data_IF_485761883965
#
_entry.id   IF_485761883965
#
_cell.length_a   1.000
_cell.length_b   1.000
_cell.length_c   1.000
_cell.angle_alpha   90.00
_cell.angle_beta   90.00
_cell.angle_gamma   90.00
#
_symmetry.space_group_name_H-M   'P 1'
#
loop_
_entity.id
_entity.type
_entity.pdbx_description
1 polymer ?
#
# COMPACT_ATOMS: atom_id res chain seq x y z
N UNK A 1 -7.34 18.01 14.81
CA UNK A 1 -6.49 17.94 16.28
C UNK A 1 -5.39 17.60 15.87
N UNK A 2 -4.37 18.34 17.06
CA UNK A 2 -2.35 17.53 16.87
C UNK A 2 -2.38 16.15 16.80
N UNK A 3 -2.43 15.42 16.30
CA UNK A 3 -2.22 14.30 16.01
C UNK A 3 -0.82 13.81 17.41
N UNK A 4 -1.71 12.67 18.45
CA UNK A 4 -0.88 12.58 19.66
C UNK A 4 -0.76 11.18 19.97
N UNK A 5 0.75 10.72 19.29
CA UNK A 5 1.00 9.37 19.38
C UNK A 5 2.01 8.84 18.31
N UNK A 6 2.59 7.91 19.17
CA UNK A 6 3.75 7.23 18.35
C UNK A 6 4.58 7.43 17.06
N UNK A 7 3.01 6.75 16.15
CA UNK A 7 2.55 6.54 15.16
C UNK A 7 3.43 5.42 14.64
N UNK A 8 3.36 4.14 15.40
CA UNK A 8 4.07 2.69 15.09
C UNK A 8 3.53 2.38 14.25
N UNK A 9 2.08 1.87 13.91
CA UNK A 9 0.80 1.42 12.53
C UNK A 9 1.01 2.47 11.81
N UNK A 10 0.95 3.62 12.37
CA UNK A 10 -0.16 4.94 11.06
C UNK A 10 1.78 6.40 11.52
N UNK A 11 2.46 6.46 10.35
CA UNK A 11 2.47 4.86 9.85
C UNK A 11 3.97 4.26 9.45
N UNK A 12 4.56 4.40 10.87
CA UNK A 12 5.50 3.48 10.83
C UNK A 12 6.23 1.90 10.17
N UNK A 13 4.41 1.67 10.24
CA UNK A 13 4.39 0.16 9.74
C UNK A 13 4.95 -0.05 8.28
N UNK A 14 4.24 0.99 7.43
CA UNK A 14 4.69 1.04 6.15
C UNK A 14 6.11 2.02 6.13
N UNK A 15 6.49 2.51 6.92
CA UNK A 15 8.02 3.33 6.96
C UNK A 15 8.98 1.91 6.81
N UNK A 16 8.83 1.18 7.83
CA UNK A 16 9.92 0.28 8.36
C UNK A 16 9.65 -0.52 7.29
N UNK A 17 8.29 -1.31 7.03
CA UNK A 17 8.02 -2.26 6.01
C UNK A 17 9.10 -1.84 4.01
N UNK A 18 8.74 -0.66 4.40
CA UNK A 18 9.64 0.14 3.02
C UNK A 18 10.92 0.26 2.71
N UNK A 19 11.68 0.14 3.72
CA UNK A 19 13.08 0.50 4.08
C UNK A 19 13.66 -1.08 4.34
N UNK A 20 12.91 -2.26 5.19
CA UNK A 20 13.54 -3.78 4.61
C UNK A 20 13.13 -4.24 3.30
N UNK A 21 12.33 -3.74 2.57
CA UNK A 21 11.92 -4.10 1.05
C UNK A 21 13.26 -3.33 0.62
N UNK A 22 13.55 -2.33 0.47
CA UNK A 22 14.40 -1.17 0.23
C UNK A 22 16.19 -2.05 0.68
N UNK A 23 16.30 -2.24 1.51
CA UNK A 23 17.37 -2.95 2.09
C UNK A 23 17.77 -4.42 1.31
N UNK A 24 16.98 -5.34 1.40
CA UNK A 24 16.83 -6.98 0.97
C UNK A 24 17.08 -6.55 -0.72
N UNK A 25 16.33 -5.60 -1.31
CA UNK A 25 16.13 -5.42 -2.64
C UNK A 25 18.14 -4.78 -3.02
N UNK A 26 18.63 -4.02 -2.31
CA UNK A 26 20.34 -3.76 -2.70
C UNK A 26 20.73 -4.69 -2.06
N UNK A 27 20.63 -5.47 -1.59
CA UNK A 27 21.39 -7.07 -1.12
C UNK A 27 21.17 -7.74 -2.15
N UNK A 28 19.70 -8.19 -2.92
CA UNK A 28 19.83 -8.77 -3.91
C UNK A 28 20.68 -8.11 -5.30
N UNK A 29 20.94 -6.66 -5.13
CA UNK A 29 21.44 -6.28 -6.82
C UNK A 29 22.66 -6.51 -6.53
N UNK A 30 23.40 -6.40 -5.20
CA UNK A 30 25.24 -7.15 -4.63
C UNK A 30 25.24 -8.50 -5.02
N UNK A 31 24.33 -9.48 -4.67
CA UNK A 31 24.58 -10.34 -4.40
C UNK A 31 24.19 -11.55 -5.59
N UNK A 32 23.50 -11.29 -6.54
CA UNK A 32 23.08 -11.96 -7.54
C UNK A 32 23.15 -11.59 -8.41
N UNK A 33 22.54 -12.36 -9.80
CA UNK A 33 22.10 -11.68 -11.28
C UNK A 33 20.47 -10.88 -11.06
N UNK A 34 20.29 -10.29 -10.35
CA UNK A 34 19.05 -10.18 -9.67
C UNK A 34 19.15 -8.87 -10.48
N UNK A 35 19.97 -7.86 -10.87
CA UNK A 35 20.24 -6.48 -11.94
C UNK A 35 19.51 -7.01 -13.12
N UNK A 36 20.08 -8.21 -13.46
CA UNK A 36 20.10 -8.54 -15.09
C UNK A 36 18.32 -8.69 -15.43
N UNK A 37 17.59 -9.20 -14.46
CA UNK A 37 16.14 -9.18 -14.37
C UNK A 37 15.29 -8.28 -14.25
N UNK A 38 16.28 -6.85 -13.96
CA UNK A 38 15.24 -5.66 -13.94
C UNK A 38 15.05 -4.97 -15.37
N UNK A 39 13.87 -4.44 -15.28
CA UNK A 39 13.41 -3.92 -16.72
C UNK A 39 13.18 -1.90 -16.23
N UNK A 40 13.03 -1.83 -14.78
CA UNK A 40 12.34 -1.12 -14.01
C UNK A 40 13.33 -0.57 -13.37
N UNK A 41 13.64 0.97 -13.11
CA UNK A 41 14.16 1.78 -11.60
C UNK A 41 13.21 1.74 -10.74
N UNK A 42 13.36 1.81 -9.92
CA UNK A 42 12.88 1.87 -8.21
C UNK A 42 13.53 3.04 -7.39
N UNK A 43 12.29 3.85 -7.09
CA UNK A 43 12.69 4.47 -5.82
C UNK A 43 12.05 4.46 -4.40
N UNK A 44 12.55 4.65 -3.90
CA UNK A 44 11.71 4.21 -2.70
C UNK A 44 11.71 5.95 -1.99
N UNK A 45 10.57 5.95 -1.31
CA UNK A 45 9.96 7.60 -0.77
C UNK A 45 9.65 7.13 0.37
N UNK A 46 9.74 8.51 1.51
CA UNK A 46 9.41 8.02 2.93
C UNK A 46 9.06 10.19 3.03
N UNK A 47 7.33 10.29 2.83
CA UNK A 47 7.04 11.62 2.88
C UNK A 47 6.45 11.93 3.74
N UNK A 48 6.95 13.43 4.43
CA UNK A 48 6.62 14.39 5.20
C UNK A 48 4.99 15.01 5.33
N UNK A 49 4.71 15.08 6.28
CA UNK A 49 3.14 15.90 6.70
C UNK A 49 1.97 15.26 5.59
N UNK A 50 2.07 14.11 5.76
CA UNK A 50 1.31 13.22 4.92
C UNK A 50 -0.11 13.95 5.84
N UNK A 51 -0.17 13.58 7.19
CA UNK A 51 -1.42 14.06 8.20
C UNK A 51 -2.12 15.66 8.28
N UNK A 52 -1.03 16.76 7.34
CA UNK A 52 -1.39 17.60 7.15
C UNK A 52 -1.90 18.28 5.85
N UNK A 53 -2.24 17.23 4.77
CA UNK A 53 -2.79 17.19 3.39
C UNK A 53 -1.80 16.91 2.48
N UNK A 54 -0.95 15.98 2.82
CA UNK A 54 -0.31 14.96 1.74
C UNK A 54 1.01 16.12 1.30
N UNK A 55 1.47 16.94 2.32
CA UNK A 55 2.72 18.13 1.85
C UNK A 55 3.74 17.35 0.88
N UNK A 56 4.19 16.41 1.61
CA UNK A 56 5.54 16.11 0.87
C UNK A 56 5.42 15.24 -0.55
N UNK A 57 4.23 14.27 -0.75
CA UNK A 57 4.03 13.73 -1.83
C UNK A 57 3.99 14.63 -3.07
N UNK A 58 2.60 15.74 -2.37
CA UNK A 58 1.83 16.98 -3.28
C UNK A 58 3.24 17.45 -3.89
N UNK A 59 4.32 17.52 -3.02
CA UNK A 59 5.13 18.77 -3.48
C UNK A 59 6.59 18.82 -4.39
N UNK A 60 6.14 17.06 -4.27
CA UNK A 60 7.05 16.41 -5.04
C UNK A 60 6.79 16.04 -6.48
N UNK A 61 5.10 15.73 -6.14
CA UNK A 61 4.67 15.48 -8.03
C UNK A 61 4.50 16.83 -8.72
N UNK A 62 4.14 18.24 -7.43
CA UNK A 62 4.24 19.34 -8.72
C UNK A 62 5.65 19.65 -8.82
N UNK A 63 6.49 19.38 -8.11
CA UNK A 63 8.49 19.78 -9.05
C UNK A 63 8.73 19.19 -9.78
N UNK A 64 8.36 17.68 -9.82
CA UNK A 64 8.18 16.84 -10.58
C UNK A 64 7.94 16.83 -12.04
N UNK A 65 6.53 17.78 -12.15
CA UNK A 65 5.65 17.70 -13.47
C UNK A 65 6.01 19.14 -13.86
N UNK A 66 6.53 20.30 -13.03
CA UNK A 66 7.10 21.54 -13.54
C UNK A 66 8.32 21.42 -14.15
N UNK A 67 9.55 20.28 -14.05
CA UNK A 67 10.83 20.34 -13.93
C UNK A 67 10.66 18.85 -15.51
N UNK A 68 8.91 18.65 -15.71
CA UNK A 68 9.34 17.38 -16.58
C UNK A 68 9.29 15.82 -16.31
N UNK A 69 9.93 15.68 -15.45
CA UNK A 69 10.72 14.61 -14.76
C UNK A 69 9.55 13.55 -14.18
N UNK A 70 8.07 13.92 -14.23
CA UNK A 70 6.83 13.07 -13.72
C UNK A 70 6.49 12.27 -14.56
N UNK A 71 7.15 12.79 -15.88
CA UNK A 71 6.59 11.24 -16.91
C UNK A 71 7.15 9.97 -16.70
N UNK A 72 8.74 10.09 -16.07
CA UNK A 72 9.75 8.92 -15.26
C UNK A 72 9.14 8.26 -14.57
N UNK A 73 8.07 8.60 -14.07
CA UNK A 73 7.63 7.80 -12.62
C UNK A 73 5.68 7.01 -13.70
N UNK A 74 6.39 5.41 -13.88
CA UNK A 74 5.09 4.76 -14.30
C UNK A 74 4.09 4.03 -13.17
N UNK A 75 4.67 4.28 -12.36
CA UNK A 75 3.88 3.83 -11.16
C UNK A 75 3.89 4.31 -9.81
N UNK A 76 2.93 4.19 -8.72
CA UNK A 76 3.21 4.22 -7.47
C UNK A 76 2.33 3.11 -6.75
N UNK A 77 3.40 2.69 -5.81
CA UNK A 77 2.86 2.06 -4.54
C UNK A 77 2.58 2.39 -3.38
N UNK A 78 1.69 2.36 -2.47
CA UNK A 78 1.67 3.02 -1.40
C UNK A 78 1.15 2.15 -0.58
N UNK A 79 2.12 2.09 1.14
CA UNK A 79 2.24 1.17 2.19
C UNK A 79 1.98 2.08 3.36
N UNK A 80 0.64 1.91 3.53
CA UNK A 80 0.02 2.69 4.44
C UNK A 80 -0.47 2.20 6.03
N UNK A 81 -0.21 2.54 7.47
CA UNK A 81 -1.07 1.42 7.93
C UNK A 81 -1.48 -0.04 7.71
N UNK A 82 0.09 -0.80 7.12
CA UNK A 82 0.04 -2.50 6.84
C UNK A 82 0.25 -3.42 8.20
N UNK A 83 -0.09 -2.85 9.46
CA UNK A 83 -0.27 -3.57 10.84
C UNK A 83 -1.24 -3.63 11.62
N UNK A 84 -2.52 -2.96 11.47
CA UNK A 84 -3.65 -2.65 12.45
C UNK A 84 -3.67 -4.19 12.94
N UNK A 85 -4.15 -3.83 14.34
CA UNK A 85 -4.64 -4.99 15.53
C UNK A 85 -5.70 -5.68 15.04
N UNK A 86 -6.97 -5.68 14.55
CA UNK A 86 -8.11 -5.92 14.16
C UNK A 86 -8.22 -5.72 12.25
N UNK A 87 -6.68 -6.18 11.90
CA UNK A 87 -6.72 -6.26 10.40
C UNK A 87 -7.16 -6.92 9.59
N UNK A 88 -7.79 -6.35 8.51
CA UNK A 88 -7.56 -7.12 7.30
C UNK A 88 -6.32 -7.01 6.14
N UNK A 89 -6.58 -7.57 5.20
CA UNK A 89 -5.63 -7.50 4.40
C UNK A 89 -6.37 -7.20 3.15
N UNK A 90 -6.30 -5.72 3.07
CA UNK A 90 -6.72 -4.59 2.12
C UNK A 90 -6.16 -4.35 1.10
N UNK A 91 -7.03 -4.31 0.04
CA UNK A 91 -6.28 -3.79 -1.30
C UNK A 91 -6.77 -2.59 -1.60
N UNK A 92 -6.14 -1.43 -2.25
CA UNK A 92 -6.77 -0.76 -2.84
C UNK A 92 -7.06 -0.77 -3.86
N UNK A 93 -8.63 -0.66 -4.32
CA UNK A 93 -9.56 -1.09 -5.31
C UNK A 93 -9.53 -0.12 -6.23
N UNK A 94 -8.86 0.16 -7.64
CA UNK A 94 -8.76 0.82 -8.36
C UNK A 94 -9.98 1.14 -9.57
N UNK A 95 -11.42 0.20 -9.12
CA UNK A 95 -12.51 0.64 -9.23
C UNK A 95 -13.53 2.02 -8.37
N UNK A 96 -13.13 2.16 -7.30
CA UNK A 96 -13.41 3.17 -6.56
C UNK A 96 -12.54 4.31 -6.54
N UNK A 97 -11.36 5.02 -7.45
CA UNK A 97 -10.84 5.82 -7.72
C UNK A 97 -12.08 6.68 -8.27
N UNK A 98 -12.46 8.29 -7.40
CA UNK A 98 -13.10 9.10 -7.91
C UNK A 98 -13.06 9.03 -9.32
N UNK A 99 -13.79 9.27 -10.20
CA UNK A 99 -14.08 9.33 -11.98
C UNK A 99 -14.12 11.04 -11.52
N UNK A 100 -14.19 11.78 -10.90
CA UNK A 100 -13.81 13.32 -11.66
C UNK A 100 -12.45 13.71 -11.70
N UNK A 101 -11.68 13.37 -10.40
CA UNK A 101 -10.55 13.67 -10.16
C UNK A 101 -9.51 12.91 -10.72
N UNK A 102 -10.20 11.78 -10.49
CA UNK A 102 -8.62 10.45 -11.40
C UNK A 102 -9.27 10.57 -12.87
N UNK A 103 -7.98 10.68 -13.93
CA UNK A 103 -7.51 10.64 -15.19
C UNK A 103 -7.89 9.36 -15.27
N UNK A 104 -8.67 8.88 -16.62
CA UNK A 104 -9.04 7.62 -16.82
C UNK A 104 -8.24 6.99 -17.30
N UNK A 105 -6.93 7.88 -17.46
CA UNK A 105 -5.52 6.95 -17.95
C UNK A 105 -5.16 6.09 -17.14
N UNK A 106 -5.23 6.37 -15.40
CA UNK A 106 -4.68 5.88 -14.70
C UNK A 106 -5.18 4.25 -14.37
N UNK A 107 -6.55 4.39 -14.39
CA UNK A 107 -7.45 3.51 -13.89
C UNK A 107 -6.91 1.76 -14.37
N UNK A 108 -6.89 1.85 -15.87
CA UNK A 108 -6.38 0.69 -16.17
C UNK A 108 -5.03 -0.37 -15.15
N UNK A 109 -4.32 0.63 -14.74
CA UNK A 109 -3.01 0.19 -14.13
C UNK A 109 -3.46 -0.09 -12.92
N UNK A 110 -3.83 0.98 -12.19
CA UNK A 110 -4.18 0.66 -11.04
C UNK A 110 -4.94 -0.20 -11.00
N UNK A 111 -6.33 -1.02 -11.45
CA UNK A 111 -6.95 -2.08 -11.77
C UNK A 111 -5.63 -3.67 -12.06
N UNK A 112 -4.97 -3.35 -12.78
CA UNK A 112 -3.79 -4.16 -12.56
C UNK A 112 -3.23 -4.92 -11.44
N UNK A 113 -2.96 -3.61 -11.11
CA UNK A 113 -2.30 -3.59 -9.41
C UNK A 113 -3.38 -4.25 -8.42
N UNK A 114 -4.12 -3.92 -8.70
CA UNK A 114 -5.29 -4.20 -7.74
C UNK A 114 -5.77 -6.07 -7.70
N UNK A 115 -5.76 -6.09 -9.06
CA UNK A 115 -5.88 -7.69 -9.37
C UNK A 115 -4.42 -8.24 -8.83
N UNK A 116 -2.71 -8.03 -9.57
CA UNK A 116 -1.42 -8.57 -8.80
C UNK A 116 -2.04 -8.93 -7.29
N UNK A 117 -1.78 -8.00 -6.67
CA UNK A 117 -2.56 -8.25 -5.00
C UNK A 117 -3.29 -9.12 -5.08
N UNK A 118 -4.32 -9.33 -5.87
CA UNK A 118 -5.61 -10.06 -5.13
C UNK A 118 -4.86 -11.70 -5.29
N UNK A 119 -4.40 -11.89 -6.62
CA UNK A 119 -3.85 -12.81 -6.95
C UNK A 119 -2.64 -13.74 -5.76
N UNK A 120 -1.87 -12.66 -5.68
CA UNK A 120 -0.63 -12.90 -4.17
C UNK A 120 -1.42 -13.37 -3.52
N UNK A 121 -2.76 -13.28 -2.34
CA UNK A 121 -3.14 -13.33 -1.10
C UNK A 121 -3.80 -14.82 -1.59
N UNK A 122 -4.77 -14.67 -2.87
CA UNK A 122 -5.33 -16.25 -3.10
C UNK A 122 -4.22 -17.14 -3.10
N UNK A 123 -2.93 -16.88 -3.96
CA UNK A 123 -2.32 -17.77 -4.20
C UNK A 123 -1.32 -18.57 -2.80
N UNK A 124 -1.52 -17.07 -1.96
CA UNK A 124 -1.00 -17.59 -0.08
C UNK A 124 -2.20 -18.23 0.44
N UNK A 125 -3.34 -18.45 -0.29
CA UNK A 125 -4.58 -18.71 1.08
C UNK A 125 -4.70 -18.32 1.80
N UNK A 126 -4.28 -16.90 1.66
CA UNK A 126 -4.65 -15.97 2.70
C UNK A 126 -6.49 -14.77 2.20
N UNK A 127 -7.08 -14.55 3.26
CA UNK A 127 -8.34 -13.54 2.85
C UNK A 127 -7.79 -12.21 2.22
N UNK A 128 -8.38 -12.00 1.57
CA UNK A 128 -8.31 -9.93 1.06
C UNK A 128 -9.84 -9.39 0.77
N UNK A 129 -9.79 -8.06 1.16
CA UNK A 129 -10.63 -7.32 1.24
C UNK A 129 -9.99 -5.98 0.22
N UNK A 130 -11.03 -5.35 -0.14
CA UNK A 130 -10.88 -4.29 -1.20
C UNK A 130 -10.71 -3.25 0.14
N UNK A 131 -10.53 -2.30 -0.13
CA UNK A 131 -10.46 -0.60 0.80
C UNK A 131 -10.66 0.22 -0.54
N UNK A 132 -11.31 1.32 -0.66
CA UNK A 132 -11.73 2.15 -0.78
C UNK A 132 -10.50 3.53 -1.45
N UNK A 133 -10.32 3.93 -2.94
CA UNK A 133 -9.61 4.54 -3.82
C UNK A 133 -9.92 6.21 -3.81
N UNK A 134 -10.02 6.36 -2.10
CA UNK A 134 -10.42 8.22 -1.53
C UNK A 134 -9.60 9.04 -1.66
N UNK A 135 -8.26 8.48 -2.13
CA UNK A 135 -7.07 10.20 -2.25
C UNK A 135 -6.77 10.35 -1.49
N UNK A 136 -6.75 9.65 -0.01
CA UNK A 136 -6.43 9.93 1.46
C UNK A 136 -4.85 9.72 2.12
N UNK A 137 -4.38 9.34 1.30
CA UNK A 137 -3.06 9.09 1.21
C UNK A 137 -1.99 9.27 0.11
N UNK A 138 -0.54 8.93 0.63
CA UNK A 138 0.56 10.13 -0.32
C UNK A 138 0.09 9.53 -1.92
N UNK A 139 -0.72 8.34 -2.55
CA UNK A 139 -0.97 8.10 -3.60
C UNK A 139 -1.00 9.47 -4.59
N UNK A 140 -2.04 9.80 -3.55
CA UNK A 140 -3.74 11.13 -4.08
C UNK A 140 -2.78 11.45 -5.34
N UNK A 141 -1.93 12.60 -4.96
CA UNK A 141 -1.02 13.49 -6.14
C UNK A 141 -0.76 12.40 -7.11
N UNK A 142 -0.27 11.92 -7.15
CA UNK A 142 0.47 10.61 -8.16
C UNK A 142 -0.59 10.64 -8.99
N UNK A 143 -1.98 9.53 -8.65
CA UNK A 143 -2.89 9.18 -9.19
C UNK A 143 -3.84 10.64 -10.07
N UNK A 144 -4.10 11.86 -9.14
CA UNK A 144 -4.55 13.20 -10.40
C UNK A 144 -3.59 13.66 -11.22
N UNK A 145 -2.16 13.07 -11.27
CA UNK A 145 -1.58 13.35 -12.18
C UNK A 145 -1.83 12.26 -13.29
N UNK A 146 -2.53 11.13 -13.26
CA UNK A 146 -2.96 9.83 -14.05
C UNK A 146 -1.99 8.82 -14.12
N UNK A 147 -1.22 8.82 -12.89
CA UNK A 147 -0.05 7.84 -12.78
C UNK A 147 -0.82 6.49 -12.31
N UNK A 148 -0.58 5.68 -12.85
CA UNK A 148 -0.96 3.77 -12.18
C UNK A 148 -1.09 4.13 -10.69
N UNK A 149 -1.85 4.08 -9.56
CA UNK A 149 -1.57 3.86 -8.16
C UNK A 149 -2.09 2.63 -7.65
N UNK A 150 -1.36 1.85 -6.98
CA UNK A 150 -1.95 0.93 -5.74
C UNK A 150 -1.24 0.58 -4.64
N UNK A 151 -1.59 -0.59 -4.06
CA UNK A 151 -1.27 -0.81 -2.65
C UNK A 151 -2.10 -1.24 -1.70
N UNK A 152 -1.28 -1.42 -0.46
CA UNK A 152 -2.12 -2.22 0.55
C UNK A 152 -2.48 -1.47 1.73
N UNK A 153 -3.66 -2.22 2.76
CA UNK A 153 -3.94 -1.03 3.90
C UNK A 153 -5.11 -2.17 4.85
N UNK A 154 -4.38 -2.03 6.09
CA UNK A 154 -4.87 -3.26 6.90
C UNK A 154 -6.21 -2.25 7.81
N UNK A 155 -6.32 -1.19 7.40
CA UNK A 155 -7.13 -0.35 7.79
C UNK A 155 -7.38 0.18 9.07
N UNK A 156 -8.31 1.63 9.34
CA UNK A 156 -8.44 2.76 10.41
C UNK A 156 -9.09 2.44 11.39
N UNK A 157 -10.01 3.51 11.40
CA UNK A 157 -11.66 4.05 11.72
C UNK A 157 -12.53 3.00 11.61
N UNK A 158 -12.48 2.00 10.22
CA UNK A 158 -13.59 1.18 9.62
C UNK A 158 -14.13 0.29 10.65
N UNK A 159 -15.15 -0.42 10.60
CA UNK A 159 -15.00 -1.66 11.62
C UNK A 159 -15.31 -2.89 10.59
N UNK A 160 -14.46 -3.73 11.09
CA UNK A 160 -14.67 -4.98 10.45
C UNK A 160 -16.38 -5.68 10.57
N UNK A 161 -16.77 -6.02 9.28
CA UNK A 161 -18.12 -6.85 9.75
C UNK A 161 -17.71 -8.24 10.07
N UNK A 162 -19.33 -8.43 10.03
CA UNK A 162 -19.23 -10.13 10.80
C UNK A 162 -19.14 -11.07 9.58
N UNK A 163 -19.52 -10.73 8.36
CA UNK A 163 -18.95 -11.12 7.72
C UNK A 163 -17.14 -11.49 7.02
N UNK A 164 -16.87 -10.33 7.10
CA UNK A 164 -15.71 -10.22 7.27
C UNK A 164 -14.30 -11.40 8.34
N UNK A 165 -15.22 -10.61 9.24
CA UNK A 165 -14.64 -11.90 10.33
C UNK A 165 -14.89 -13.59 10.29
N UNK A 166 -15.94 -13.77 10.17
CA UNK A 166 -16.37 -15.23 9.98
C UNK A 166 -15.35 -15.66 8.78
N UNK A 167 -15.00 -14.96 7.44
CA UNK A 167 -14.26 -15.57 6.77
C UNK A 167 -12.92 -15.72 6.97
N UNK A 168 -12.29 -14.84 7.81
CA UNK A 168 -11.20 -14.54 8.55
C UNK A 168 -10.54 -16.28 9.73
N UNK A 169 -11.99 -16.17 9.98
CA UNK A 169 -12.47 -17.51 11.13
C UNK A 169 -11.94 -18.23 10.25
N UNK A 170 -12.41 -18.96 9.28
CA UNK A 170 -12.27 -20.20 8.38
C UNK A 170 -10.84 -20.00 7.92
N UNK A 171 -10.68 -18.77 7.36
CA UNK A 171 -9.00 -19.00 6.93
C UNK A 171 -8.18 -19.06 7.70
N UNK A 172 -7.88 -18.21 8.32
CA UNK A 172 -6.94 -18.46 9.40
C UNK A 172 -7.32 -18.46 10.76
N UNK A 173 -8.41 -19.43 11.32
CA UNK A 173 -8.52 -19.48 12.46
C UNK A 173 -8.66 -18.38 13.70
N UNK A 174 -9.04 -18.83 15.14
CA UNK A 174 -9.78 -18.10 16.16
C UNK A 174 -8.39 -16.65 16.23
N UNK A 175 -7.56 -17.59 16.65
CA UNK A 175 -6.52 -16.16 16.69
C UNK A 175 -6.24 -15.29 15.85
N UNK A 176 -6.52 -15.46 14.83
CA UNK A 176 -5.89 -14.33 13.85
C UNK A 176 -7.58 -13.85 12.97
N UNK A 177 -8.78 -14.06 13.65
CA UNK A 177 -10.03 -13.72 12.59
C UNK A 177 -10.55 -12.28 13.14
N UNK A 178 -9.72 -11.79 14.40
CA UNK A 178 -10.29 -10.55 15.18
C UNK A 178 -11.60 -10.36 15.40
N UNK A 179 -12.58 -9.10 15.46
CA UNK A 179 -13.24 -8.81 16.37
C UNK A 179 -13.82 -8.08 15.05
N UNK A 180 -15.41 -8.98 15.09
CA UNK A 180 -16.70 -7.99 14.20
C UNK A 180 -17.27 -6.76 14.79
N UNK A 181 -17.58 -6.05 14.59
CA UNK A 181 -18.25 -4.38 14.73
C UNK A 181 -17.13 -3.94 15.48
N UNK A 182 -15.79 -3.91 15.32
CA UNK A 182 -14.95 -3.63 15.84
C UNK A 182 -13.90 -2.91 15.25
N UNK A 183 -13.55 -1.33 15.52
CA UNK A 183 -12.64 -0.49 14.60
C UNK A 183 -11.53 -1.69 14.17
N UNK A 184 -11.13 -0.74 13.56
CA UNK A 184 -9.79 -2.13 12.46
C UNK A 184 -8.51 -1.24 13.50
N UNK A 185 -8.54 -0.65 13.61
CA UNK A 185 -6.96 0.09 14.49
C UNK A 185 -8.12 1.00 15.25
N UNK A 186 -8.06 0.58 16.82
CA UNK A 186 -8.76 1.33 17.86
C UNK A 186 -7.79 2.27 18.15
N UNK A 187 -6.30 2.56 18.05
CA UNK A 187 -5.68 3.26 18.42
C UNK A 187 -5.06 4.56 16.95
N UNK A 188 -5.62 4.48 16.11
CA UNK A 188 -5.23 5.02 15.28
C UNK A 188 -5.36 6.48 15.06
N UNK A 189 -4.53 7.34 15.46
CA UNK A 189 -4.31 8.79 15.65
C UNK A 189 -4.55 8.97 17.03
N UNK A 190 -3.96 8.28 18.03
CA UNK A 190 -3.95 8.25 19.63
C UNK A 190 -2.48 7.86 19.97
N UNK A 191 -2.62 8.31 21.73
CA UNK A 191 -0.69 8.00 21.88
C UNK A 191 -0.51 6.52 22.31
N UNK A 192 -1.86 5.70 22.03
CA UNK A 192 -1.69 4.19 22.33
C UNK A 192 -0.99 3.15 20.93
N UNK A 193 -1.22 4.23 19.61
CA UNK A 193 -0.36 3.86 18.84
C UNK A 193 0.95 3.25 18.53
N UNK A 194 1.57 2.44 19.42
CA UNK A 194 2.52 1.87 20.21
C UNK A 194 3.16 0.17 19.38
N UNK A 195 4.31 -0.11 19.82
CA UNK A 195 4.16 -1.46 19.05
C UNK A 195 3.37 -2.42 19.97
N UNK A 196 2.50 -2.56 21.32
CA UNK A 196 1.39 -3.60 21.25
C UNK A 196 0.28 -3.48 20.13
N UNK A 197 -0.13 -2.13 19.60
CA UNK A 197 -0.94 -2.15 18.49
C UNK A 197 -0.64 -2.44 17.21
N UNK A 198 0.37 -2.88 17.15
CA UNK A 198 0.81 -3.88 15.91
C UNK A 198 0.56 -5.24 15.77
N UNK A 199 -0.43 -5.81 15.08
CA UNK A 199 -0.19 -7.25 14.53
C UNK A 199 0.66 -7.82 13.67
N UNK A 200 1.90 -8.38 14.37
CA UNK A 200 3.07 -9.24 13.95
C UNK A 200 2.95 -9.78 12.23
N UNK A 201 1.39 -10.58 12.75
CA UNK A 201 1.26 -11.53 11.49
C UNK A 201 0.62 -10.72 10.36
N UNK A 202 -0.35 -10.00 10.62
CA UNK A 202 -0.70 -8.74 9.59
C UNK A 202 0.25 -8.53 8.58
N UNK A 203 1.70 -7.54 9.60
CA UNK A 203 2.42 -6.67 9.20
C UNK A 203 3.64 -7.49 8.10
N UNK A 204 3.54 -9.30 8.93
CA UNK A 204 4.58 -9.69 7.87
C UNK A 204 4.16 -9.83 6.46
N UNK A 205 2.88 -10.78 6.55
CA UNK A 205 2.32 -10.86 5.03
C UNK A 205 1.91 -9.81 4.07
N UNK A 206 1.54 -8.20 5.01
CA UNK A 206 1.42 -6.98 3.90
C UNK A 206 3.04 -6.97 3.32
N UNK A 207 3.96 -6.88 4.38
CA UNK A 207 5.34 -6.53 3.85
C UNK A 207 5.74 -8.06 2.53
N UNK A 208 5.35 -9.22 2.23
CA UNK A 208 5.54 -9.55 1.39
C UNK A 208 4.82 -9.81 0.09
N UNK A 209 3.58 -9.35 0.77
CA UNK A 209 3.02 -8.65 -0.38
C UNK A 209 3.13 -7.69 -1.42
N UNK A 210 3.77 -6.64 -0.84
CA UNK A 210 4.51 -5.49 -1.45
C UNK A 210 5.73 -6.15 -1.93
N UNK A 211 6.73 -6.42 -1.01
CA UNK A 211 7.84 -7.26 -1.72
C UNK A 211 7.95 -7.95 -3.07
N UNK A 212 6.48 -8.68 -3.50
CA UNK A 212 5.94 -9.77 -4.54
C UNK A 212 5.85 -8.72 -5.47
N UNK A 213 4.93 -7.42 -5.34
CA UNK A 213 4.34 -6.70 -6.15
C UNK A 213 5.20 -5.73 -7.07
N UNK A 214 6.62 -5.45 -6.00
CA UNK A 214 7.80 -4.44 -6.07
C UNK A 214 8.29 -5.46 -7.52
N UNK A 215 8.87 -6.58 -7.09
CA UNK A 215 9.81 -7.62 -7.66
C UNK A 215 8.83 -7.78 -9.15
N UNK A 216 7.76 -8.28 -9.17
CA UNK A 216 7.09 -8.68 -9.94
C UNK A 216 7.07 -7.54 -11.07
N UNK A 217 6.59 -6.17 -10.86
CA UNK A 217 6.50 -5.19 -11.83
C UNK A 217 7.67 -4.23 -12.35
N UNK A 218 8.89 -4.41 -11.54
CA UNK A 218 10.24 -4.43 -12.18
C UNK A 218 10.79 -5.15 -13.15
N UNK A 219 10.81 -6.34 -12.78
CA UNK A 219 10.99 -7.37 -14.00
C UNK A 219 10.00 -7.56 -15.11
N UNK A 220 8.75 -6.14 -15.29
CA UNK A 220 8.04 -6.38 -16.64
C UNK A 220 8.83 -5.64 -17.77
N UNK A 221 9.14 -6.68 -19.12
CA UNK A 221 9.48 -5.98 -19.87
C UNK A 221 8.95 -4.72 -20.61
N UNK A 222 7.80 -5.15 -20.60
CA UNK A 222 6.66 -3.50 -20.90
C UNK A 222 6.13 -3.19 -20.19
N UNK A 223 6.69 -2.39 -18.87
CA UNK A 223 5.41 -2.41 -17.62
C UNK A 223 4.57 -1.05 -18.05
N UNK A 224 5.18 -0.24 -18.88
CA UNK A 224 4.03 1.05 -19.47
C UNK A 224 2.81 0.59 -20.08
N UNK A 225 2.87 -0.44 -21.56
CA UNK A 225 2.31 -1.30 -22.29
C UNK A 225 1.28 -2.20 -20.64
N UNK A 226 1.65 -2.56 -20.22
CA UNK A 226 1.26 -3.46 -18.87
C UNK A 226 0.38 -2.65 -17.91
N UNK A 227 0.59 -1.01 -17.53
CA UNK A 227 -0.01 -0.09 -16.96
C UNK A 227 -1.00 0.21 -17.91
N UNK A 228 -0.89 1.19 -18.64
CA UNK A 228 -1.42 1.76 -19.81
C UNK A 228 -1.44 1.16 -21.25
N UNK A 229 -2.67 0.19 -21.56
CA UNK A 229 -3.28 -0.84 -22.59
C UNK A 229 -3.70 0.66 -23.85
#
# INVERSE_FOLDING_TARGET
MPYVGPGINDNGSGTAGTLAIALHISRLLRQTNYAENMRSRLKFCWWGGEEMGLLGSTDFVRRAKADGSLKKYSVNLNFDMIGSPNFLFGIYDGKTADNTTTPVRALPGSNRITRLFIEYFEKQRLPWDYMGFSGRSDYGPFLAEGIACGGLFTGADEMKTQEQRDRYLRMLGPALSGMARAILDPCYHRSCDTMENLNQFAYLHMVKAAAYSIDYLAKLQNLNQWLYP
#
